data_IF_082643403683
#
_entry.id   IF_082643403683
#
_cell.length_a   1.000
_cell.length_b   1.000
_cell.length_c   1.000
_cell.angle_alpha   90.00
_cell.angle_beta   90.00
_cell.angle_gamma   90.00
#
_symmetry.space_group_name_H-M   'P 1'
#
loop_
_entity.id
_entity.type
_entity.pdbx_description
1 polymer ?
#
# COMPACT_ATOMS: atom_id res chain seq x y z
N UNK A 1 36.29 50.35 23.12
CA UNK A 1 35.56 49.16 23.83
C UNK A 1 35.98 47.98 23.83
N UNK A 2 36.36 47.19 24.67
CA UNK A 2 37.31 45.87 25.17
C UNK A 2 36.74 44.85 24.21
N UNK A 3 37.29 43.89 23.77
CA UNK A 3 36.75 42.95 23.39
C UNK A 3 35.96 41.51 24.03
N UNK A 4 35.98 42.03 25.34
CA UNK A 4 35.55 41.02 26.34
C UNK A 4 33.90 41.35 26.10
N UNK A 5 33.23 42.88 26.15
CA UNK A 5 32.19 43.39 26.14
C UNK A 5 31.47 42.88 24.71
N UNK A 6 32.31 42.68 23.70
CA UNK A 6 31.39 41.94 22.50
C UNK A 6 31.49 40.63 22.60
N UNK A 7 32.01 39.67 23.66
CA UNK A 7 31.79 38.36 23.69
C UNK A 7 30.94 38.31 24.74
N UNK A 8 31.02 39.13 25.48
CA UNK A 8 29.61 38.71 26.33
C UNK A 8 28.38 39.27 25.64
N UNK A 9 28.34 40.28 25.23
CA UNK A 9 27.22 40.53 24.33
C UNK A 9 26.77 39.55 23.13
N UNK A 10 27.52 38.42 22.81
CA UNK A 10 27.30 37.57 22.23
C UNK A 10 26.73 35.94 22.34
N UNK A 11 26.71 36.20 24.00
CA UNK A 11 26.38 34.95 24.97
C UNK A 11 24.95 35.40 25.36
N UNK A 12 24.53 36.59 25.44
CA UNK A 12 23.58 37.16 26.57
C UNK A 12 22.05 36.34 26.35
N UNK A 13 21.42 35.86 27.52
CA UNK A 13 20.44 34.80 27.32
C UNK A 13 19.30 35.18 26.08
N UNK A 14 19.05 36.86 25.77
CA UNK A 14 18.48 36.85 24.62
C UNK A 14 18.78 36.70 23.27
N UNK A 15 20.11 36.95 23.22
CA UNK A 15 20.69 36.87 21.93
C UNK A 15 20.48 35.09 21.60
N UNK A 16 20.35 34.19 22.25
CA UNK A 16 21.05 32.71 22.24
C UNK A 16 19.43 32.45 22.22
N UNK A 17 18.28 32.77 23.32
CA UNK A 17 16.45 33.16 22.59
C UNK A 17 16.57 32.96 21.06
N UNK A 18 16.88 34.10 20.07
CA UNK A 18 16.58 34.39 18.98
C UNK A 18 17.91 33.26 18.46
N UNK A 19 18.44 32.68 18.69
CA UNK A 19 19.64 31.70 18.04
C UNK A 19 18.91 30.70 17.96
N UNK A 20 18.07 30.23 18.61
CA UNK A 20 17.21 29.30 18.89
C UNK A 20 16.34 28.96 18.25
N UNK A 21 15.21 30.54 17.89
CA UNK A 21 14.57 30.48 17.62
C UNK A 21 14.30 30.25 16.01
N UNK A 22 15.82 30.90 15.32
CA UNK A 22 16.16 31.03 14.00
C UNK A 22 16.52 29.16 13.84
N UNK A 23 17.28 28.39 14.73
CA UNK A 23 17.75 27.38 14.45
C UNK A 23 16.13 26.56 14.58
N UNK A 24 15.08 26.52 15.45
CA UNK A 24 13.67 25.99 15.15
C UNK A 24 13.01 26.10 13.65
N UNK A 25 12.95 27.01 13.07
CA UNK A 25 12.87 27.38 12.07
C UNK A 25 13.47 26.47 10.84
N UNK A 26 14.48 26.45 10.82
CA UNK A 26 15.39 25.74 10.29
C UNK A 26 15.05 24.37 9.97
N UNK A 27 14.77 24.17 11.79
CA UNK A 27 14.55 22.28 11.56
C UNK A 27 13.56 21.79 10.92
N UNK A 28 12.50 23.07 10.99
CA UNK A 28 10.88 22.65 10.82
C UNK A 28 10.69 23.03 9.07
N UNK A 29 11.54 23.95 8.23
CA UNK A 29 11.47 23.89 7.13
C UNK A 29 12.63 22.15 6.84
N UNK A 30 13.11 21.16 7.19
CA UNK A 30 13.44 20.33 6.97
C UNK A 30 13.13 19.26 7.68
N UNK A 31 11.42 19.29 8.01
CA UNK A 31 10.70 18.26 8.90
C UNK A 31 11.28 17.53 9.37
N UNK A 32 12.43 18.51 10.21
CA UNK A 32 12.72 17.36 11.80
C UNK A 32 11.99 18.38 12.77
N UNK A 33 10.60 17.67 12.82
CA UNK A 33 9.79 18.26 13.82
C UNK A 33 10.36 18.02 15.40
N UNK A 34 10.93 17.28 15.74
CA UNK A 34 11.47 16.60 16.97
C UNK A 34 12.77 17.68 17.35
N UNK A 35 13.21 18.10 16.64
CA UNK A 35 14.67 18.50 16.91
C UNK A 35 13.77 20.03 17.21
N UNK A 36 13.23 20.64 16.08
CA UNK A 36 12.25 21.78 16.46
C UNK A 36 11.92 21.99 17.19
N UNK A 37 11.33 21.54 17.99
CA UNK A 37 10.77 21.57 19.68
C UNK A 37 11.77 21.66 20.40
N UNK A 38 12.22 21.05 20.47
CA UNK A 38 13.74 21.63 21.82
C UNK A 38 14.22 22.66 21.70
N UNK A 39 14.09 23.25 19.96
CA UNK A 39 14.89 24.65 19.72
C UNK A 39 14.05 25.31 20.74
N UNK A 40 12.69 25.31 20.19
CA UNK A 40 11.65 26.21 21.06
C UNK A 40 11.45 26.32 22.31
N UNK A 41 11.53 25.14 23.06
CA UNK A 41 12.01 24.65 24.67
C UNK A 41 13.52 25.76 25.02
N UNK A 42 14.47 25.47 23.93
CA UNK A 42 15.59 26.36 24.56
C UNK A 42 15.24 27.97 24.49
N UNK A 43 14.78 28.53 23.28
CA UNK A 43 14.16 29.59 23.25
C UNK A 43 13.81 30.18 23.95
N UNK A 44 12.96 29.34 24.78
CA UNK A 44 11.78 29.68 25.77
C UNK A 44 12.36 29.86 27.39
N UNK A 45 13.38 29.17 27.74
CA UNK A 45 14.09 28.83 28.73
C UNK A 45 15.21 30.11 28.71
N UNK A 46 15.97 30.03 27.49
CA UNK A 46 16.53 31.51 27.54
C UNK A 46 15.84 32.67 27.48
N UNK A 47 14.69 33.24 27.27
CA UNK A 47 13.86 34.01 27.40
C UNK A 47 13.47 34.00 28.79
N UNK A 48 13.66 33.07 29.88
CA UNK A 48 13.21 33.25 31.11
C UNK A 48 14.57 33.05 32.08
N UNK A 49 15.25 32.99 31.05
CA UNK A 49 16.67 33.68 32.44
C UNK A 49 17.06 35.04 31.51
N UNK A 50 16.59 36.05 30.05
CA UNK A 50 16.52 37.19 30.23
C UNK A 50 15.80 37.97 31.52
N UNK A 51 14.77 37.55 31.46
CA UNK A 51 13.73 37.98 31.98
C UNK A 51 14.23 37.90 34.05
N UNK A 52 15.04 37.55 34.44
CA UNK A 52 15.63 37.23 35.84
C UNK A 52 16.62 38.21 35.87
N UNK A 53 17.07 39.10 34.77
CA UNK A 53 18.32 40.28 34.43
C UNK A 53 17.53 41.61 34.52
N UNK A 54 16.26 41.92 33.47
CA UNK A 54 15.79 42.75 33.69
C UNK A 54 14.68 43.38 34.60
N UNK A 55 14.62 44.93 35.46
CA UNK A 55 13.60 45.14 36.16
C UNK A 55 12.37 46.02 35.11
N UNK A 56 13.16 46.23 34.33
CA UNK A 56 12.48 47.73 33.41
C UNK A 56 10.90 46.89 32.79
N UNK A 57 9.48 47.31 33.47
CA UNK A 57 8.00 46.86 32.95
C UNK A 57 7.93 46.13 31.62
N UNK A 58 8.37 46.75 30.99
CA UNK A 58 8.60 47.01 29.22
C UNK A 58 9.19 45.80 28.80
N UNK A 59 10.54 45.83 29.34
CA UNK A 59 10.76 44.68 29.00
C UNK A 59 10.48 43.15 29.48
N UNK A 60 9.89 42.98 30.83
CA UNK A 60 9.87 42.07 31.39
C UNK A 60 8.10 42.02 30.41
N UNK A 61 7.39 42.64 29.72
CA UNK A 61 6.23 42.19 29.49
C UNK A 61 6.65 41.96 27.96
N UNK A 62 7.57 42.57 27.56
CA UNK A 62 7.94 41.92 25.87
C UNK A 62 8.75 40.51 25.74
N UNK A 63 9.47 40.05 26.87
CA UNK A 63 10.26 38.86 27.25
C UNK A 63 9.04 37.84 27.46
N UNK A 64 8.16 38.57 28.28
CA UNK A 64 7.55 37.04 28.36
C UNK A 64 6.29 37.20 27.34
N UNK A 65 5.75 37.70 26.90
CA UNK A 65 5.26 37.42 25.23
C UNK A 65 5.92 36.67 24.54
N UNK A 66 7.33 36.36 24.46
CA UNK A 66 7.77 36.18 23.88
C UNK A 66 8.03 34.26 23.87
N UNK A 67 8.18 34.46 25.60
CA UNK A 67 8.24 33.29 26.22
C UNK A 67 6.50 32.68 25.99
N UNK A 68 5.70 33.10 25.79
CA UNK A 68 4.79 32.54 25.25
C UNK A 68 4.51 32.48 24.14
N UNK A 69 4.76 32.76 22.88
CA UNK A 69 5.32 32.98 21.50
C UNK A 69 5.51 31.38 21.63
N UNK A 70 6.97 31.17 21.47
CA UNK A 70 8.17 30.08 21.47
C UNK A 70 7.05 28.38 22.21
N UNK A 71 6.40 28.99 23.40
CA UNK A 71 5.23 27.72 23.57
C UNK A 71 3.96 27.63 22.56
N UNK A 72 3.48 28.45 22.08
CA UNK A 72 2.40 27.81 21.49
C UNK A 72 3.36 27.56 19.97
N UNK A 73 4.34 27.53 19.57
CA UNK A 73 4.94 27.69 18.14
C UNK A 73 5.61 26.17 18.77
N UNK A 74 5.98 25.66 20.11
CA UNK A 74 5.73 24.19 19.96
C UNK A 74 4.68 23.42 19.89
N UNK A 75 3.73 23.66 20.67
CA UNK A 75 2.58 23.06 20.18
C UNK A 75 2.15 22.78 19.17
N UNK A 76 2.10 23.95 18.24
CA UNK A 76 2.28 23.74 16.46
C UNK A 76 3.02 23.05 15.50
N UNK A 77 4.00 23.11 16.12
CA UNK A 77 5.29 22.26 15.44
C UNK A 77 4.38 21.03 15.66
N UNK A 78 3.94 20.40 17.22
CA UNK A 78 3.75 19.23 17.51
C UNK A 78 2.32 19.12 16.45
N UNK A 79 2.07 19.84 16.50
CA UNK A 79 0.67 19.59 15.33
C UNK A 79 1.19 19.42 13.91
N UNK A 80 1.98 19.83 13.35
CA UNK A 80 2.30 19.34 11.82
C UNK A 80 2.96 18.14 11.99
N UNK A 81 3.76 17.60 12.89
CA UNK A 81 4.20 16.42 13.29
C UNK A 81 3.36 15.71 12.95
N UNK A 82 1.93 15.56 13.44
CA UNK A 82 1.26 14.65 13.82
C UNK A 82 0.46 14.82 12.21
N UNK A 83 -0.06 15.71 11.69
CA UNK A 83 -0.34 15.64 10.23
C UNK A 83 0.59 15.18 9.24
N UNK A 84 1.67 15.52 9.46
CA UNK A 84 2.55 15.01 8.69
C UNK A 84 2.88 13.42 8.34
N UNK A 85 2.75 12.44 9.90
CA UNK A 85 3.07 11.21 10.30
C UNK A 85 1.04 10.66 9.67
N UNK A 86 0.37 11.33 9.59
CA UNK A 86 -0.97 10.80 9.22
C UNK A 86 -0.52 11.21 7.72
N UNK A 87 -0.50 11.74 6.73
CA UNK A 87 -0.44 11.89 5.58
C UNK A 87 0.60 10.58 5.47
N UNK A 88 1.47 10.66 5.62
CA UNK A 88 2.75 9.53 5.63
C UNK A 88 1.88 8.08 5.37
N UNK A 89 1.08 7.88 6.78
CA UNK A 89 0.31 6.68 6.46
C UNK A 89 -0.46 6.35 4.97
N UNK A 90 -1.08 7.45 5.21
CA UNK A 90 -2.26 7.31 4.18
C UNK A 90 -1.77 7.12 2.83
N UNK A 91 -0.40 7.91 2.71
CA UNK A 91 0.24 7.20 0.86
C UNK A 91 0.65 6.37 1.69
N UNK A 92 1.34 5.74 2.29
CA UNK A 92 1.92 4.30 2.26
C UNK A 92 0.59 3.18 1.96
N UNK A 93 -0.40 3.38 2.80
CA UNK A 93 -1.59 2.44 2.81
C UNK A 93 -2.17 2.23 1.24
N UNK A 94 -2.18 3.37 0.65
CA UNK A 94 -2.90 3.78 -0.75
C UNK A 94 -1.83 2.99 -1.83
N UNK A 95 -0.34 3.18 -1.52
CA UNK A 95 0.32 2.38 -2.20
C UNK A 95 0.96 0.60 -1.93
N UNK A 96 0.21 0.22 -0.64
CA UNK A 96 0.29 -0.94 -0.52
C UNK A 96 -0.60 -1.80 -1.00
N UNK A 97 -2.40 -0.60 -1.24
CA UNK A 97 -3.64 -1.50 -1.81
C UNK A 97 -3.21 -1.14 -3.61
N UNK A 98 -2.50 0.10 -4.14
CA UNK A 98 -1.91 -0.35 -5.22
C UNK A 98 -1.65 -1.62 -5.75
N UNK A 99 -0.46 -1.56 -4.98
CA UNK A 99 0.50 -3.07 -5.11
C UNK A 99 -0.37 -4.67 -5.21
N UNK A 100 -1.34 -4.82 -3.80
CA UNK A 100 -2.19 -5.73 -3.63
C UNK A 100 -3.31 -5.37 -5.10
N UNK A 101 -3.50 -4.68 -5.72
CA UNK A 101 -4.35 -4.54 -6.57
C UNK A 101 -3.58 -5.26 -8.10
N UNK A 102 -2.31 -4.98 -8.39
CA UNK A 102 -1.88 -5.29 -9.52
C UNK A 102 -1.32 -6.63 -9.28
N UNK A 103 -1.42 -7.13 -8.27
CA UNK A 103 -1.13 -8.61 -8.04
C UNK A 103 -1.97 -9.59 -8.08
N UNK A 104 -3.41 -8.89 -7.93
CA UNK A 104 -4.84 -9.57 -7.65
C UNK A 104 -5.09 -10.31 -9.31
N UNK A 105 -4.62 -8.63 -10.38
CA UNK A 105 -4.63 -8.61 -11.33
C UNK A 105 -4.13 -9.38 -12.07
N UNK A 106 -2.83 -9.34 -12.18
CA UNK A 106 -1.38 -10.91 -12.26
C UNK A 106 -2.45 -11.74 -12.52
N UNK A 107 -2.78 -12.77 -11.06
CA UNK A 107 -3.15 -13.82 -10.63
C UNK A 107 -4.45 -13.81 -11.92
N UNK A 108 -5.82 -12.99 -12.11
CA UNK A 108 -7.18 -13.39 -12.89
C UNK A 108 -6.60 -13.56 -14.03
N UNK A 109 -5.82 -12.53 -14.81
CA UNK A 109 -5.26 -13.00 -16.18
C UNK A 109 -3.84 -14.19 -16.37
N UNK A 110 -3.69 -14.96 -15.43
CA UNK A 110 -2.96 -15.88 -15.64
C UNK A 110 -3.97 -17.17 -15.59
N UNK A 111 -5.27 -16.78 -14.34
CA UNK A 111 -5.90 -18.14 -14.50
C UNK A 111 -6.94 -18.07 -15.74
N UNK A 112 -7.41 -16.85 -16.32
CA UNK A 112 -8.47 -16.87 -17.74
C UNK A 112 -7.35 -17.42 -18.99
N UNK A 113 -5.74 -17.02 -19.09
CA UNK A 113 -4.78 -17.51 -19.84
C UNK A 113 -5.33 -19.04 -19.74
N UNK A 114 -4.82 -19.64 -19.21
CA UNK A 114 -4.73 -20.84 -18.66
C UNK A 114 -6.11 -21.46 -18.98
N UNK A 115 -7.41 -21.13 -18.90
CA UNK A 115 -8.41 -21.70 -18.97
C UNK A 115 -8.86 -21.36 -20.70
N UNK A 116 -8.51 -20.30 -21.24
CA UNK A 116 -7.96 -19.93 -22.48
C UNK A 116 -7.68 -20.98 -23.08
N UNK A 117 -6.27 -21.24 -22.93
CA UNK A 117 -5.15 -22.39 -23.73
C UNK A 117 -5.81 -23.95 -23.37
N UNK A 118 -6.34 -24.00 -22.45
CA UNK A 118 -7.12 -25.27 -22.68
C UNK A 118 -8.60 -25.78 -23.68
N UNK A 119 -9.52 -24.48 -23.38
CA UNK A 119 -10.36 -24.75 -24.69
C UNK A 119 -10.19 -24.59 -26.02
N UNK A 120 -8.89 -23.87 -26.62
CA UNK A 120 -7.83 -24.12 -27.43
C UNK A 120 -7.48 -25.69 -27.71
N UNK A 121 -6.81 -25.79 -26.88
CA UNK A 121 -6.32 -27.61 -27.30
C UNK A 121 -7.00 -28.40 -27.11
N UNK A 122 -8.01 -28.27 -26.37
CA UNK A 122 -9.46 -29.15 -26.63
C UNK A 122 -10.10 -28.78 -27.95
N UNK A 123 -10.15 -27.60 -28.61
CA UNK A 123 -10.76 -27.42 -29.85
C UNK A 123 -9.97 -28.16 -31.13
N UNK A 124 -8.48 -28.21 -30.67
CA UNK A 124 -7.20 -29.01 -31.38
C UNK A 124 -7.53 -30.34 -31.56
N UNK A 125 -7.98 -30.72 -30.52
CA UNK A 125 -8.30 -32.24 -30.32
C UNK A 125 -9.34 -32.49 -31.25
N UNK A 126 -10.53 -31.72 -30.53
CA UNK A 126 -11.75 -32.79 -31.45
C UNK A 126 -11.59 -32.27 -33.01
N UNK A 127 -10.91 -31.08 -33.43
CA UNK A 127 -10.61 -30.87 -35.17
C UNK A 127 -9.95 -31.99 -35.70
N UNK A 128 -8.99 -32.78 -35.00
CA UNK A 128 -8.34 -34.18 -34.93
C UNK A 128 -8.50 -35.21 -35.00
N UNK A 129 -9.88 -35.55 -34.14
CA UNK A 129 -10.51 -36.67 -33.77
C UNK A 129 -11.82 -36.43 -35.14
N UNK A 130 -12.15 -35.43 -35.87
CA UNK A 130 -12.72 -35.22 -36.69
C UNK A 130 -12.86 -35.78 -37.94
N UNK A 131 -10.87 -35.45 -38.28
CA UNK A 131 -9.94 -36.05 -39.47
C UNK A 131 -10.12 -37.30 -39.25
N UNK A 132 -9.59 -38.33 -38.37
CA UNK A 132 -9.63 -39.48 -37.86
C UNK A 132 -11.40 -40.04 -38.48
N UNK A 133 -12.52 -39.55 -37.56
CA UNK A 133 -13.54 -40.13 -38.35
C UNK A 133 -13.80 -40.36 -39.89
N UNK A 134 -13.81 -39.05 -40.14
CA UNK A 134 -13.75 -38.20 -42.01
C UNK A 134 -13.03 -39.64 -42.65
N UNK A 135 -11.61 -39.96 -42.25
CA UNK A 135 -10.80 -41.01 -43.16
C UNK A 135 -11.33 -42.61 -42.25
N UNK A 136 -11.96 -42.72 -41.59
CA UNK A 136 -12.12 -44.27 -41.16
C UNK A 136 -13.46 -44.21 -42.17
N UNK A 137 -14.60 -43.44 -42.41
CA UNK A 137 -15.33 -43.42 -43.16
C UNK A 137 -15.43 -43.60 -44.46
N UNK A 138 -15.81 -44.82 -44.78
CA UNK A 138 -15.38 -45.10 -46.34
C UNK A 138 -16.84 -44.49 -47.40
N UNK A 139 -17.38 -43.07 -47.12
CA UNK A 139 -18.33 -42.77 -47.67
C UNK A 139 -18.00 -42.21 -49.15
N UNK A 140 -18.46 -42.20 -50.22
CA UNK A 140 -18.77 -41.61 -51.49
C UNK A 140 -18.27 -40.04 -51.22
N UNK A 141 -17.82 -39.46 -52.24
CA UNK A 141 -18.08 -38.06 -52.29
C UNK A 141 -19.04 -37.60 -53.30
N UNK A 142 -20.07 -36.49 -52.20
CA UNK A 142 -21.13 -36.14 -53.40
C UNK A 142 -20.47 -35.33 -54.26
N UNK A 143 -21.27 -35.76 -55.55
CA UNK A 143 -21.03 -34.69 -57.13
C UNK A 143 -20.52 -33.65 -56.80
N UNK A 144 -19.26 -33.54 -57.48
CA UNK A 144 -18.13 -32.64 -57.53
C UNK A 144 -19.22 -31.15 -58.17
N UNK A 145 -19.20 -29.77 -57.78
CA UNK A 145 -19.01 -28.44 -58.26
C UNK A 145 -17.73 -27.97 -58.42
N UNK A 146 -17.12 -27.38 -59.63
CA UNK A 146 -16.16 -27.50 -59.99
C UNK A 146 -15.53 -25.79 -59.52
N UNK A 147 -14.60 -25.14 -59.06
CA UNK A 147 -14.14 -24.30 -58.36
C UNK A 147 -12.54 -23.99 -58.33
N UNK A 148 -11.60 -23.45 -58.70
CA UNK A 148 -10.55 -23.61 -59.23
C UNK A 148 -9.40 -23.40 -57.81
N UNK A 149 -8.69 -24.31 -57.70
CA UNK A 149 -7.10 -24.70 -57.06
C UNK A 149 -6.55 -23.50 -56.99
N UNK A 150 -5.80 -23.32 -55.54
CA UNK A 150 -4.77 -22.59 -55.36
C UNK A 150 -3.81 -24.16 -54.68
N UNK A 151 -3.06 -23.99 -55.37
CA UNK A 151 -1.65 -25.01 -55.24
C UNK A 151 -1.25 -25.05 -53.66
N UNK A 152 -0.98 -26.11 -53.43
CA UNK A 152 -0.04 -26.26 -51.95
C UNK A 152 -0.09 -27.85 -51.48
N UNK A 153 0.84 -28.61 -52.16
CA UNK A 153 0.70 -30.17 -51.80
C UNK A 153 1.22 -30.34 -50.96
N UNK A 154 -0.13 -30.29 -49.73
CA UNK A 154 0.03 -31.01 -47.84
C UNK A 154 -0.69 -32.66 -48.71
N UNK A 155 0.19 -33.46 -48.19
CA UNK A 155 -0.12 -34.71 -47.97
C UNK A 155 -1.56 -34.57 -47.30
N UNK A 156 -2.36 -35.83 -47.08
CA UNK A 156 -3.20 -35.90 -46.28
C UNK A 156 -2.34 -36.46 -44.97
N UNK A 157 -2.73 -35.74 -43.76
CA UNK A 157 -2.25 -36.45 -42.52
C UNK A 157 -2.36 -38.14 -42.58
N UNK A 158 -2.02 -38.49 -42.51
CA UNK A 158 -1.59 -40.06 -41.96
C UNK A 158 -2.27 -40.46 -40.58
N UNK A 159 -3.30 -41.25 -40.43
CA UNK A 159 -3.85 -41.71 -39.01
C UNK A 159 -2.35 -41.80 -37.89
N UNK A 160 -1.86 -42.12 -38.87
CA UNK A 160 -0.60 -42.10 -37.27
C UNK A 160 0.17 -40.83 -36.85
N UNK A 161 0.16 -39.70 -38.20
CA UNK A 161 0.40 -38.74 -37.21
C UNK A 161 -0.59 -38.11 -36.82
N UNK A 162 -2.09 -37.75 -37.23
CA UNK A 162 -3.15 -37.86 -35.87
C UNK A 162 -3.28 -37.82 -34.90
N UNK A 163 -2.76 -39.43 -34.81
CA UNK A 163 -2.19 -39.91 -33.57
C UNK A 163 -1.47 -39.50 -32.92
N UNK A 164 -0.42 -38.96 -33.31
CA UNK A 164 1.12 -38.45 -32.52
C UNK A 164 0.92 -37.42 -32.11
N UNK A 165 -0.28 -36.57 -32.92
CA UNK A 165 -0.84 -35.25 -32.90
C UNK A 165 -1.79 -35.07 -31.47
N UNK A 166 -2.23 -36.44 -31.17
CA UNK A 166 -3.24 -35.98 -30.33
C UNK A 166 -3.03 -36.76 -28.80
N UNK A 167 -1.77 -37.65 -28.94
CA UNK A 167 -1.12 -37.86 -28.01
C UNK A 167 -0.14 -36.44 -27.04
N UNK A 168 0.02 -35.83 -28.24
CA UNK A 168 1.12 -34.57 -28.19
C UNK A 168 0.62 -33.41 -27.01
N UNK A 169 -1.19 -33.52 -27.52
CA UNK A 169 -2.05 -32.47 -27.39
C UNK A 169 -3.23 -32.73 -25.71
N UNK A 170 -3.32 -34.20 -25.66
CA UNK A 170 -3.29 -34.88 -24.74
C UNK A 170 -2.31 -34.28 -23.14
N UNK A 171 -1.06 -34.72 -23.30
CA UNK A 171 -0.19 -34.50 -22.44
C UNK A 171 -0.05 -33.21 -21.99
N UNK A 172 -0.37 -32.06 -23.36
CA UNK A 172 -0.20 -30.62 -23.30
C UNK A 172 -1.89 -30.18 -22.32
N UNK A 173 -3.06 -30.99 -22.51
CA UNK A 173 -3.94 -30.56 -21.80
C UNK A 173 -3.71 -31.45 -20.17
N UNK A 174 -3.39 -31.95 -20.09
CA UNK A 174 -2.77 -33.05 -18.95
C UNK A 174 -2.26 -32.09 -18.00
N UNK A 175 -0.87 -31.23 -18.41
CA UNK A 175 -0.08 -30.95 -18.02
C UNK A 175 -0.87 -29.06 -17.68
N UNK A 176 -2.17 -28.62 -18.69
CA UNK A 176 -2.84 -27.09 -18.16
C UNK A 176 -3.79 -27.43 -17.11
N UNK A 177 -4.46 -28.89 -17.12
CA UNK A 177 -5.40 -28.96 -16.18
C UNK A 177 -4.77 -29.03 -14.93
N UNK A 178 -3.60 -29.76 -14.40
CA UNK A 178 -2.94 -30.14 -13.08
C UNK A 178 -2.00 -28.45 -13.02
N UNK A 179 -1.51 -27.00 -13.56
CA UNK A 179 -1.63 -25.66 -13.88
C UNK A 179 -3.12 -25.47 -12.95
N UNK A 180 -3.97 -25.51 -13.34
CA UNK A 180 -5.45 -24.60 -12.66
C UNK A 180 -5.73 -25.07 -11.90
N UNK A 181 -5.42 -26.99 -11.27
CA UNK A 181 -5.78 -27.70 -9.92
C UNK A 181 -4.79 -27.13 -9.37
N UNK A 182 -3.79 -26.86 -9.08
CA UNK A 182 -2.70 -25.85 -8.57
C UNK A 182 -3.16 -24.39 -7.78
N UNK A 183 -3.41 -23.86 -9.21
CA UNK A 183 -3.94 -22.80 -8.90
C UNK A 183 -5.16 -22.41 -8.03
N UNK A 184 -6.27 -23.78 -7.90
CA UNK A 184 -7.30 -23.34 -7.48
C UNK A 184 -6.97 -23.86 -5.35
N UNK A 185 -6.19 -24.62 -5.75
CA UNK A 185 -5.29 -25.71 -4.36
C UNK A 185 -4.86 -23.66 -3.11
N UNK A 186 -3.76 -23.37 -4.48
CA UNK A 186 -3.39 -21.86 -3.82
C UNK A 186 -4.64 -21.26 -3.42
N UNK A 187 -5.42 -20.80 -3.88
CA UNK A 187 -6.74 -20.01 -3.67
C UNK A 187 -7.78 -20.42 -2.39
N UNK A 188 -7.80 -21.79 -2.50
CA UNK A 188 -8.32 -22.54 -1.19
C UNK A 188 -7.63 -22.11 0.06
N UNK A 189 -6.69 -21.77 -0.10
CA UNK A 189 -5.58 -21.90 1.04
C UNK A 189 -5.35 -20.39 1.76
N UNK A 190 -5.52 -19.33 0.98
CA UNK A 190 -5.71 -18.03 0.58
C UNK A 190 -6.88 -17.95 1.36
N UNK A 191 -8.48 -18.22 1.05
CA UNK A 191 -9.42 -17.98 1.54
C UNK A 191 -9.49 -18.51 3.11
N UNK A 192 -8.78 -19.73 3.37
CA UNK A 192 -8.92 -20.15 4.57
C UNK A 192 -8.15 -19.57 5.38
N UNK A 193 -6.63 -19.02 4.95
CA UNK A 193 -5.59 -17.52 5.87
C UNK A 193 -6.63 -16.84 6.32
N UNK A 194 -7.55 -15.62 5.19
CA UNK A 194 -8.22 -14.88 5.18
C UNK A 194 -9.30 -15.10 6.26
N UNK A 195 -10.40 -16.17 6.21
CA UNK A 195 -11.24 -16.34 7.08
C UNK A 195 -10.86 -16.42 8.55
N UNK A 196 -9.66 -17.08 8.92
CA UNK A 196 -8.70 -17.21 9.81
C UNK A 196 -8.45 -15.69 10.04
N UNK A 197 -8.48 -14.90 9.63
CA UNK A 197 -7.84 -13.83 10.13
C UNK A 197 -9.40 -12.89 9.88
N UNK A 198 -10.26 -12.81 9.36
CA UNK A 198 -10.86 -12.03 9.75
C UNK A 198 -11.97 -12.73 11.47
N UNK A 199 -11.82 -13.74 11.22
CA UNK A 199 -12.71 -14.74 12.64
C UNK A 199 -11.85 -13.89 13.94
N UNK A 200 -10.03 -13.68 13.47
CA UNK A 200 -9.19 -13.01 14.46
C UNK A 200 -9.41 -11.83 14.75
N UNK A 201 -10.10 -11.10 14.24
CA UNK A 201 -10.51 -9.51 14.51
C UNK A 201 -11.67 -9.35 14.65
N UNK A 202 -12.77 -10.35 14.45
CA UNK A 202 -14.03 -10.01 14.52
C UNK A 202 -14.08 -10.97 16.33
N UNK A 203 -13.55 -11.41 16.32
CA UNK A 203 -13.21 -12.34 17.66
C UNK A 203 -12.35 -11.08 18.68
N UNK A 204 -11.88 -10.41 18.66
CA UNK A 204 -11.13 -9.22 19.05
C UNK A 204 -11.82 -7.98 18.98
N UNK A 205 -12.63 -7.62 18.74
CA UNK A 205 -13.67 -6.85 19.01
C UNK A 205 -14.09 -6.82 20.59
N UNK A 206 -13.24 -6.52 21.02
CA UNK A 206 -13.19 -6.36 22.36
C UNK A 206 -13.58 -4.89 22.43
N UNK A 207 -15.09 -4.70 23.23
CA UNK A 207 -15.58 -3.16 23.38
C UNK A 207 -16.02 -2.53 22.36
N UNK A 208 -17.21 -1.48 21.64
CA UNK A 208 -17.34 -0.72 21.36
C UNK A 208 -17.00 0.96 22.36
N UNK A 209 -16.70 1.57 21.97
CA UNK A 209 -15.90 2.51 23.12
C UNK A 209 -17.66 3.33 23.83
N UNK A 210 -18.80 2.71 23.11
CA UNK A 210 -19.74 3.25 23.93
C UNK A 210 -20.49 2.81 25.15
N UNK A 211 -20.15 1.57 25.11
CA UNK A 211 -20.70 1.30 26.52
C UNK A 211 -20.10 1.67 27.80
N UNK A 212 -19.11 2.65 27.41
CA UNK A 212 -18.34 2.56 28.97
C UNK A 212 -18.77 3.74 29.44
N UNK A 213 -19.95 4.39 28.86
CA UNK A 213 -20.34 5.98 29.59
C UNK A 213 -21.94 5.43 29.86
N UNK A 214 -22.81 4.63 30.26
CA UNK A 214 -23.47 4.52 30.45
C UNK A 214 -23.93 4.13 32.13
N UNK A 215 -22.93 3.62 32.68
CA UNK A 215 -22.74 3.05 34.25
C UNK A 215 -22.33 3.87 35.13
N UNK A 216 -22.54 5.45 34.86
CA UNK A 216 -21.64 6.44 35.94
C UNK A 216 -23.02 7.58 36.23
N UNK A 217 -24.12 7.24 35.76
CA UNK A 217 -25.01 7.98 36.37
C UNK A 217 -26.19 7.45 37.03
N UNK A 218 -25.62 6.16 37.72
CA UNK A 218 -26.73 5.50 39.12
C UNK A 218 -25.91 5.77 40.15
N UNK A 219 -25.72 6.56 40.64
CA UNK A 219 -25.48 7.01 41.83
C UNK A 219 -25.66 8.39 42.35
N UNK A 220 -26.56 8.63 42.15
CA UNK A 220 -27.21 10.04 43.41
C UNK A 220 -28.84 9.25 44.21
N UNK A 221 -29.18 8.45 45.17
CA UNK A 221 -29.57 8.71 46.15
C UNK A 221 -30.46 9.88 46.34
N UNK A 222 -31.40 10.07 46.94
CA UNK A 222 -31.99 11.11 47.45
C UNK A 222 -32.34 10.67 48.98
N UNK A 223 -31.50 11.85 49.85
CA UNK A 223 -31.89 11.91 51.37
C UNK A 223 -31.52 13.23 51.65
#
# INVERSE_FOLDING_TARGET
MNNEEVFYFNKGPLNLAHKHGRQAERKLLQQKFDEAVVEHEKAKEYLLEALKLTNVTQAVASLTLQAEYHKKQKEFVLLKKTQHEIRKKVIEHQLMKARQEIMASSSEDNSNEIQKAIFRTMEEADSLLDLLIINKTDVPPPPSVPSPKPSGSKLPKTDQNVIEELHTINIQLKKLIKQLMNELSEKDKQIAGLKSRLKFYEGSNFSTPSDIWESQDSNLDPK
#
